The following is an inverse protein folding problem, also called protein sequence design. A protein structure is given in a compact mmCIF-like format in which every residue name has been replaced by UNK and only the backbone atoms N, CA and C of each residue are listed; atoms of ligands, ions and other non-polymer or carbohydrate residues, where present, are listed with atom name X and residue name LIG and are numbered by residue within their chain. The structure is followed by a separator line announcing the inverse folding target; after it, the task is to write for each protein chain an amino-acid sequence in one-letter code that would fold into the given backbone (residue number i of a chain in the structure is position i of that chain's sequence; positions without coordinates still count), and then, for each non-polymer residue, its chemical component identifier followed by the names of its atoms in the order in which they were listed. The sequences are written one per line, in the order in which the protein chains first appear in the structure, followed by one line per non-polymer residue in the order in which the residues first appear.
data_IF_354595505273
#
_entry.id   IF_354595505273
#
_cell.length_a   1.000
_cell.length_b   1.000
_cell.length_c   1.000
_cell.angle_alpha   90.00
_cell.angle_beta   90.00
_cell.angle_gamma   90.00
#
_symmetry.space_group_name_H-M   'P 1'
#
loop_
_entity.id
_entity.type
_entity.pdbx_description
1 polymer ?
#
# COMPACT_ATOMS: atom_id res chain seq x y z
N UNK A 1 66.78 -23.53 43.96
CA UNK A 1 65.98 -24.79 43.79
C UNK A 1 64.42 -24.11 43.38
N UNK A 2 64.02 -24.63 42.76
CA UNK A 2 62.08 -24.57 42.31
C UNK A 2 61.69 -23.19 41.85
N UNK A 3 61.31 -23.17 40.27
CA UNK A 3 60.78 -22.88 39.56
C UNK A 3 59.10 -21.94 40.87
N UNK A 4 58.28 -21.24 40.10
CA UNK A 4 57.13 -21.32 39.90
C UNK A 4 56.89 -20.23 38.38
N UNK A 5 56.10 -21.12 37.44
CA UNK A 5 55.35 -20.18 36.41
C UNK A 5 54.35 -19.18 36.64
N UNK A 6 54.34 -18.15 36.10
CA UNK A 6 53.08 -17.08 36.25
C UNK A 6 52.33 -17.02 34.77
N UNK A 7 51.06 -17.79 34.70
CA UNK A 7 50.33 -17.34 33.39
C UNK A 7 50.05 -16.01 32.95
N UNK A 8 50.23 -15.80 31.53
CA UNK A 8 49.61 -14.69 31.06
C UNK A 8 48.17 -14.93 30.47
N UNK A 9 47.10 -14.14 31.57
CA UNK A 9 46.01 -14.19 31.28
C UNK A 9 45.64 -12.74 30.31
N UNK A 10 45.52 -13.19 29.07
CA UNK A 10 44.82 -12.32 28.20
C UNK A 10 43.34 -12.00 28.31
N UNK A 11 42.97 -11.35 28.90
CA UNK A 11 41.46 -10.83 28.80
C UNK A 11 40.63 -10.03 27.79
N UNK A 12 40.23 -11.20 26.43
CA UNK A 12 38.97 -11.10 26.09
C UNK A 12 38.09 -10.19 26.81
N UNK A 13 38.25 -8.79 26.73
CA UNK A 13 36.80 -8.04 27.13
C UNK A 13 35.58 -8.41 25.86
N UNK A 14 34.83 -9.33 25.55
CA UNK A 14 33.93 -9.37 24.88
C UNK A 14 32.83 -7.96 25.52
N UNK A 15 32.80 -7.20 25.02
CA UNK A 15 32.42 -5.97 24.95
C UNK A 15 30.82 -6.52 24.05
N UNK A 16 30.01 -7.67 25.09
CA UNK A 16 28.51 -7.44 24.46
C UNK A 16 27.99 -6.02 24.39
N UNK A 17 27.75 -5.81 23.18
CA UNK A 17 27.14 -4.81 22.10
C UNK A 17 25.56 -5.28 22.58
N UNK A 18 24.76 -4.92 23.81
CA UNK A 18 23.62 -4.29 23.80
C UNK A 18 22.43 -3.85 22.34
N UNK A 19 22.81 -4.80 21.29
CA UNK A 19 21.78 -4.32 19.87
C UNK A 19 20.42 -4.65 20.93
N UNK A 20 19.81 -3.12 20.96
CA UNK A 20 18.53 -2.67 21.20
C UNK A 20 17.81 -3.01 19.83
N UNK A 21 17.21 -3.83 20.08
CA UNK A 21 16.11 -4.07 19.17
C UNK A 21 15.14 -2.59 18.72
N UNK A 22 15.31 -2.24 17.87
CA UNK A 22 14.57 -0.68 17.47
C UNK A 22 13.32 -1.17 17.56
N UNK A 23 12.02 -0.52 18.34
CA UNK A 23 10.56 -1.04 18.16
C UNK A 23 10.42 -0.31 17.08
N UNK A 24 9.52 -1.05 16.46
CA UNK A 24 8.58 -0.15 15.05
C UNK A 24 7.50 0.80 15.53
N UNK A 25 7.01 1.84 14.64
CA UNK A 25 5.85 2.49 15.35
C UNK A 25 5.01 2.73 14.22
N UNK A 26 3.53 3.08 13.97
CA UNK A 26 3.49 4.00 12.80
C UNK A 26 3.16 5.45 13.46
N UNK A 27 2.90 6.06 12.47
CA UNK A 27 3.07 7.72 12.74
C UNK A 27 1.87 8.06 13.90
N UNK A 28 1.01 7.50 13.65
CA UNK A 28 -0.35 7.85 14.94
C UNK A 28 0.54 8.55 16.09
N UNK A 29 0.88 7.92 16.34
CA UNK A 29 1.51 8.87 17.92
C UNK A 29 2.57 9.53 17.80
N UNK A 30 3.12 9.92 16.72
CA UNK A 30 3.88 11.65 16.57
C UNK A 30 2.87 12.42 16.19
N UNK A 31 1.66 11.90 16.01
CA UNK A 31 0.42 12.78 15.67
C UNK A 31 -0.31 13.11 16.75
N UNK A 32 -0.31 12.54 17.31
CA UNK A 32 -1.12 12.55 19.00
C UNK A 32 -0.07 13.50 19.71
N UNK A 33 1.12 13.39 19.69
CA UNK A 33 1.92 13.85 20.46
C UNK A 33 2.10 15.68 19.71
N UNK A 34 2.29 15.97 18.55
CA UNK A 34 1.62 17.21 17.60
C UNK A 34 -0.14 17.62 18.29
N UNK A 35 -0.63 17.12 18.35
CA UNK A 35 -1.86 17.27 18.69
C UNK A 35 -2.22 17.82 20.68
N UNK A 36 -1.45 16.72 21.33
CA UNK A 36 -0.96 17.08 22.65
C UNK A 36 -0.48 18.21 22.57
N UNK A 37 0.69 18.37 22.50
CA UNK A 37 1.38 19.96 22.17
C UNK A 37 0.26 21.08 21.85
N UNK A 38 -1.15 21.58 21.24
CA UNK A 38 -2.08 22.02 20.74
C UNK A 38 -3.04 21.99 21.56
N UNK A 39 -3.48 22.77 22.87
CA UNK A 39 -4.64 23.09 23.76
C UNK A 39 -5.89 22.98 22.95
N UNK A 40 -5.83 24.02 21.53
CA UNK A 40 -6.85 23.81 20.92
C UNK A 40 -7.25 22.30 19.96
N UNK A 41 -6.37 21.83 19.32
CA UNK A 41 -6.59 20.82 18.90
C UNK A 41 -6.44 19.79 19.76
N UNK A 42 -6.04 19.32 20.86
CA UNK A 42 -6.17 18.28 22.05
C UNK A 42 -7.69 18.11 22.52
N UNK A 43 -8.82 19.52 23.09
CA UNK A 43 -9.72 19.46 23.41
C UNK A 43 -11.05 19.42 22.11
N UNK A 44 -10.65 19.51 20.59
CA UNK A 44 -11.29 18.92 19.77
C UNK A 44 -10.87 17.34 19.26
N UNK A 45 -9.90 17.00 19.60
CA UNK A 45 -9.61 15.43 19.58
C UNK A 45 -10.03 14.76 20.81
N UNK A 46 -9.96 15.50 21.78
CA UNK A 46 -10.84 14.59 22.76
C UNK A 46 -12.76 14.62 22.85
N UNK A 47 -12.81 15.28 22.10
CA UNK A 47 -15.01 15.37 21.27
C UNK A 47 -14.89 14.53 21.09
N UNK A 48 -13.90 14.69 19.50
CA UNK A 48 -14.12 14.09 18.08
C UNK A 48 -13.95 12.11 19.11
N UNK A 49 -12.88 12.02 19.79
CA UNK A 49 -12.66 10.60 20.81
C UNK A 49 -13.90 9.94 20.78
N UNK A 50 -14.84 10.98 21.74
CA UNK A 50 -15.78 10.81 22.91
C UNK A 50 -17.17 10.51 21.58
N UNK A 51 -17.21 10.90 20.35
CA UNK A 51 -18.24 10.96 19.48
C UNK A 51 -17.82 9.65 18.87
N UNK A 52 -16.94 9.48 18.63
CA UNK A 52 -15.95 7.72 17.64
C UNK A 52 -16.56 6.94 18.58
N UNK A 53 -16.00 6.70 19.52
CA UNK A 53 -16.49 5.37 20.49
C UNK A 53 -18.35 5.15 20.79
N UNK A 54 -18.76 6.31 20.61
CA UNK A 54 -20.27 6.22 20.84
C UNK A 54 -20.84 5.79 19.21
N UNK A 55 -20.55 5.96 18.33
CA UNK A 55 -20.84 6.04 17.28
C UNK A 55 -20.19 3.89 16.90
N UNK A 56 -19.08 4.11 17.15
CA UNK A 56 -18.73 2.34 17.31
C UNK A 56 -19.19 1.51 17.94
N UNK A 57 -19.80 1.70 19.14
CA UNK A 57 -20.84 1.04 20.03
C UNK A 57 -22.55 0.90 19.20
N UNK A 58 -22.39 1.86 18.52
CA UNK A 58 -23.78 1.72 17.37
C UNK A 58 -23.58 1.00 16.13
N UNK A 59 -22.87 1.00 16.06
CA UNK A 59 -21.90 0.24 14.63
C UNK A 59 -21.52 -1.50 14.87
N UNK A 60 -21.62 -1.79 16.33
CA UNK A 60 -21.39 -3.24 16.85
C UNK A 60 -22.78 -4.67 15.85
N UNK A 61 -22.25 -5.33 15.50
CA UNK A 61 -22.61 -6.78 14.67
C UNK A 61 -23.95 -6.13 13.15
N UNK A 62 -23.31 -4.64 13.24
CA UNK A 62 -24.19 -4.28 11.83
C UNK A 62 -23.25 -4.21 10.65
N UNK A 63 -22.06 -4.54 10.70
CA UNK A 63 -21.40 -5.15 9.19
C UNK A 63 -22.73 -6.16 8.32
N UNK A 64 -23.36 -5.13 7.18
CA UNK A 64 -24.28 -5.56 6.80
C UNK A 64 -24.38 -6.58 6.19
N UNK A 65 -24.84 -7.96 6.10
CA UNK A 65 -24.82 -9.13 5.26
C UNK A 65 -24.97 -9.19 3.68
N UNK A 66 -25.35 -7.79 3.71
CA UNK A 66 -25.95 -7.19 2.32
C UNK A 66 -25.30 -6.27 1.17
N UNK A 67 -23.83 -6.03 1.92
CA UNK A 67 -22.73 -4.98 1.38
C UNK A 67 -22.66 -5.66 0.00
N UNK A 68 -22.48 -4.84 -0.99
CA UNK A 68 -21.76 -5.70 -2.35
C UNK A 68 -20.31 -5.60 -2.16
N UNK A 69 -19.73 -6.30 -2.98
CA UNK A 69 -18.04 -6.08 -3.24
C UNK A 69 -17.81 -5.15 -3.64
N UNK A 70 -16.85 -4.09 -2.63
CA UNK A 70 -16.41 -2.93 -3.22
C UNK A 70 -15.07 -2.81 -3.98
N UNK A 71 -14.66 -2.04 -5.08
CA UNK A 71 -13.11 -1.78 -5.19
C UNK A 71 -13.01 -0.73 -5.23
N UNK A 72 -11.87 -0.53 -4.60
CA UNK A 72 -11.63 1.36 -4.30
C UNK A 72 -10.13 1.10 -4.97
N UNK A 73 -10.30 1.97 -6.11
CA UNK A 73 -8.94 2.46 -6.70
C UNK A 73 -8.06 3.17 -6.05
N UNK A 74 -6.83 3.07 -6.20
CA UNK A 74 -5.66 3.14 -5.46
C UNK A 74 -4.38 3.42 -6.72
N UNK A 75 -3.90 4.87 -5.97
CA UNK A 75 -2.73 5.80 -6.75
C UNK A 75 -1.33 5.34 -6.09
N UNK A 76 -0.56 5.50 -6.41
CA UNK A 76 0.50 5.57 -5.64
C UNK A 76 1.78 6.35 -6.13
N UNK A 77 2.66 6.89 -5.15
CA UNK A 77 3.39 8.37 -5.00
C UNK A 77 4.67 7.55 -4.92
N UNK A 78 5.32 7.75 -5.64
CA UNK A 78 7.01 7.19 -5.21
C UNK A 78 7.53 8.06 -5.25
N UNK A 79 8.26 8.61 -4.06
CA UNK A 79 9.14 9.65 -3.96
C UNK A 79 10.63 9.20 -2.82
N UNK A 80 11.92 8.75 -4.18
CA UNK A 80 13.16 8.22 -3.28
C UNK A 80 14.01 8.64 -4.15
N UNK A 81 15.36 8.47 -3.57
CA UNK A 81 16.41 8.98 -4.40
C UNK A 81 16.99 7.73 -5.32
N UNK A 82 17.78 7.82 -5.81
CA UNK A 82 18.39 7.16 -6.91
C UNK A 82 19.18 5.83 -6.44
N UNK A 83 20.07 6.16 -5.17
CA UNK A 83 20.63 4.87 -4.07
C UNK A 83 19.14 3.82 -3.90
N UNK A 84 18.20 4.68 -3.26
CA UNK A 84 17.10 3.55 -2.57
C UNK A 84 16.08 3.30 -3.67
N UNK A 85 16.20 3.59 -5.09
CA UNK A 85 15.40 3.17 -6.05
C UNK A 85 16.32 1.85 -6.84
N UNK A 86 17.96 2.15 -6.75
CA UNK A 86 18.32 0.89 -7.05
C UNK A 86 18.61 0.02 -6.02
N UNK A 87 18.25 0.28 -4.67
CA UNK A 87 18.08 -0.88 -3.59
C UNK A 87 16.89 -1.86 -3.76
N UNK A 88 16.04 -1.28 -4.29
CA UNK A 88 15.11 -1.92 -4.25
C UNK A 88 14.63 -2.94 -6.22
N UNK A 89 15.81 -2.70 -7.27
CA UNK A 89 15.66 -2.86 -7.97
C UNK A 89 15.52 -1.86 -8.77
N UNK A 90 15.03 -0.78 -8.83
CA UNK A 90 14.57 0.57 -9.74
C UNK A 90 13.18 0.45 -9.88
N UNK A 91 12.61 1.05 -10.70
CA UNK A 91 10.95 0.95 -10.82
C UNK A 91 10.37 -0.04 -10.89
N UNK A 92 11.05 -1.32 -11.69
CA UNK A 92 10.52 -2.47 -12.01
C UNK A 92 10.08 -3.15 -10.82
N UNK A 93 11.37 -3.35 -9.85
CA UNK A 93 11.00 -3.98 -8.28
C UNK A 93 9.82 -2.94 -7.18
N UNK A 94 10.00 -1.93 -7.68
CA UNK A 94 8.83 -0.76 -6.91
C UNK A 94 7.39 -1.35 -7.87
N UNK A 95 7.64 -1.01 -9.19
CA UNK A 95 6.07 -1.95 -9.46
C UNK A 95 5.67 -3.29 -8.92
N UNK A 96 6.62 -3.98 -8.84
CA UNK A 96 6.77 -5.51 -8.18
C UNK A 96 6.34 -5.41 -7.00
N UNK A 97 6.80 -4.77 -5.97
CA UNK A 97 6.53 -4.16 -4.95
C UNK A 97 4.68 -3.75 -4.37
N UNK A 98 4.45 -2.88 -5.23
CA UNK A 98 3.37 -2.42 -5.64
C UNK A 98 2.22 -3.63 -5.94
N UNK A 99 2.29 -4.21 -6.61
CA UNK A 99 1.39 -5.50 -7.25
C UNK A 99 1.30 -6.70 -5.92
N UNK A 100 2.38 -6.79 -5.50
CA UNK A 100 2.23 -7.49 -4.39
C UNK A 100 1.76 -7.39 -3.12
N UNK A 101 1.91 -5.85 -2.91
CA UNK A 101 1.10 -5.31 -1.64
C UNK A 101 -0.50 -5.00 -2.31
N UNK A 102 -1.33 -4.73 -3.56
CA UNK A 102 -2.35 -5.14 -4.01
C UNK A 102 -2.75 -6.00 -3.30
N UNK A 103 -2.36 -7.38 -3.69
CA UNK A 103 -2.68 -9.34 -3.65
C UNK A 103 -2.79 -8.92 -1.67
N UNK A 104 -1.76 -8.49 -1.12
CA UNK A 104 -1.95 -8.39 -0.28
C UNK A 104 -3.15 -8.16 0.44
N UNK A 105 -3.48 -6.76 0.30
CA UNK A 105 -4.30 -6.08 0.74
C UNK A 105 -5.84 -6.79 -0.06
N UNK A 106 -6.24 -7.23 -0.83
CA UNK A 106 -7.16 -8.32 -1.19
C UNK A 106 -7.20 -9.34 -0.54
N UNK A 107 -6.30 -9.97 -0.11
CA UNK A 107 -6.13 -11.37 0.78
C UNK A 107 -6.67 -11.14 2.24
N UNK A 108 -5.91 -10.08 2.76
CA UNK A 108 -6.39 -9.05 4.42
C UNK A 108 -7.60 -8.49 4.38
N UNK A 109 -7.86 -7.86 3.14
CA UNK A 109 -9.92 -7.33 3.69
C UNK A 109 -10.66 -7.93 2.83
N UNK A 110 -10.16 -9.26 2.64
CA UNK A 110 -11.31 -10.18 2.09
C UNK A 110 -11.77 -11.55 3.28
N UNK A 111 -10.18 -11.26 4.19
CA UNK A 111 -10.24 -12.89 4.73
C UNK A 111 -10.14 -14.10 4.46
N UNK A 112 -9.18 -13.63 3.57
CA UNK A 112 -8.32 -14.87 2.57
C UNK A 112 -6.92 -14.88 2.60
N UNK A 113 -6.14 -14.21 3.52
CA UNK A 113 -4.86 -14.95 3.55
C UNK A 113 -4.78 -16.05 4.15
N UNK A 114 -3.81 -16.77 3.72
CA UNK A 114 -3.58 -18.10 4.43
C UNK A 114 -2.59 -18.28 5.34
N UNK A 115 -2.69 -17.22 6.27
CA UNK A 115 -2.38 -17.50 7.75
C UNK A 115 -3.38 -16.74 8.88
N UNK A 116 -4.64 -16.45 7.88
CA UNK A 116 -5.94 -16.73 8.68
C UNK A 116 -5.84 -17.76 9.14
N UNK A 117 -5.98 -18.96 8.85
CA UNK A 117 -5.91 -20.24 9.96
C UNK A 117 -4.83 -20.47 11.27
N UNK A 118 -4.07 -18.98 11.32
CA UNK A 118 -3.22 -19.64 12.45
C UNK A 118 -4.20 -18.48 13.93
N UNK A 119 -5.23 -17.96 13.06
CA UNK A 119 -6.40 -16.89 14.27
C UNK A 119 -6.52 -18.26 15.31
N UNK A 120 -6.07 -17.77 16.61
CA UNK A 120 -6.09 -18.65 17.91
C UNK A 120 -7.27 -19.20 17.62
N UNK A 121 -8.17 -20.73 18.71
CA UNK A 121 -9.44 -21.05 18.23
C UNK A 121 -10.36 -20.16 19.11
N UNK A 122 -9.76 -19.36 20.38
CA UNK A 122 -10.65 -18.50 20.73
C UNK A 122 -10.69 -17.13 20.16
N UNK A 123 -10.52 -17.01 19.19
CA UNK A 123 -10.41 -15.89 18.48
C UNK A 123 -11.55 -15.70 17.25
N UNK A 124 -11.37 -17.24 16.83
CA UNK A 124 -11.77 -17.32 15.49
C UNK A 124 -13.28 -16.79 15.28
N UNK A 125 -14.14 -16.95 16.08
CA UNK A 125 -15.56 -16.36 16.69
C UNK A 125 -15.39 -14.81 15.89
N UNK A 126 -14.26 -14.13 16.33
CA UNK A 126 -14.73 -12.39 15.92
C UNK A 126 -14.01 -12.21 14.80
N UNK A 127 -13.58 -13.18 13.80
CA UNK A 127 -12.69 -12.85 12.72
C UNK A 127 -14.00 -12.34 11.66
N UNK A 128 -13.46 -10.62 11.04
CA UNK A 128 -14.75 -10.09 10.11
C UNK A 128 -13.77 -10.04 8.87
N UNK A 129 -14.79 -10.76 7.87
CA UNK A 129 -14.39 -9.98 6.54
C UNK A 129 -15.12 -8.90 6.09
N UNK A 130 -13.95 -7.95 5.31
CA UNK A 130 -14.38 -6.58 5.08
C UNK A 130 -15.05 -6.51 3.90
N UNK A 131 -14.96 -7.53 2.87
CA UNK A 131 -15.38 -8.35 1.63
C UNK A 131 -15.27 -6.50 0.41
N UNK A 132 -13.76 -6.21 1.03
CA UNK A 132 -13.50 -4.77 0.38
C UNK A 132 -12.06 -5.19 -0.64
N UNK A 133 -11.77 -4.75 -1.97
CA UNK A 133 -11.30 -5.10 -2.75
C UNK A 133 -10.59 -3.29 -3.10
N UNK A 134 -9.12 -3.78 -3.74
CA UNK A 134 -8.19 -2.55 -4.28
C UNK A 134 -7.78 -2.93 -5.58
N UNK A 135 -7.87 -1.94 -6.34
CA UNK A 135 -7.35 -2.10 -7.64
C UNK A 135 -5.99 -0.79 -7.64
N UNK A 136 -5.31 -1.09 -8.40
CA UNK A 136 -4.43 0.05 -8.62
C UNK A 136 -5.27 0.82 -10.12
N UNK A 137 -5.25 2.34 -9.83
CA UNK A 137 -6.33 3.31 -10.83
C UNK A 137 -5.01 3.05 -12.38
N UNK A 138 -6.01 3.03 -13.19
CA UNK A 138 -5.52 3.25 -14.66
C UNK A 138 -6.15 3.91 -15.51
N UNK A 139 -6.88 4.94 -14.84
CA UNK A 139 -7.26 6.16 -15.35
C UNK A 139 -7.14 7.84 -14.57
N UNK A 140 -6.28 8.32 -14.78
CA UNK A 140 -6.27 9.41 -14.10
C UNK A 140 -7.29 10.30 -13.80
N UNK A 141 -6.48 11.25 -13.22
CA UNK A 141 -7.71 12.31 -13.05
C UNK A 141 -8.57 13.05 -13.99
N UNK A 142 -7.78 13.39 -15.10
CA UNK A 142 -8.27 13.79 -16.42
C UNK A 142 -8.57 13.10 -17.10
N UNK A 143 -8.90 11.50 -16.87
CA UNK A 143 -9.10 10.65 -17.98
C UNK A 143 -8.47 10.14 -18.58
N UNK A 144 -7.04 10.07 -18.38
CA UNK A 144 -6.22 9.74 -19.29
C UNK A 144 -5.30 8.26 -19.07
N UNK A 145 -5.23 7.24 -19.33
CA UNK A 145 -4.69 6.09 -19.27
C UNK A 145 -3.23 6.32 -18.64
N UNK A 146 -2.90 5.67 -17.50
CA UNK A 146 -1.60 5.60 -16.47
C UNK A 146 -1.64 4.25 -15.83
N UNK A 147 -0.65 3.91 -15.23
CA UNK A 147 0.02 2.70 -14.60
C UNK A 147 -0.85 2.87 -12.97
N UNK A 148 -1.11 4.08 -13.06
CA UNK A 148 -1.57 3.93 -11.58
C UNK A 148 -0.26 4.45 -10.17
N UNK A 149 0.59 4.41 -10.51
CA UNK A 149 2.36 4.98 -10.03
C UNK A 149 2.73 5.91 -10.16
N UNK A 150 2.71 6.72 -10.17
CA UNK A 150 3.47 8.21 -10.02
C UNK A 150 5.45 7.76 -9.39
N UNK A 151 6.42 8.04 -10.16
CA UNK A 151 7.50 8.96 -9.90
C UNK A 151 8.27 9.82 -9.50
N UNK A 152 8.73 10.06 -8.52
CA UNK A 152 9.52 11.37 -8.55
C UNK A 152 11.01 10.91 -7.50
N UNK A 153 12.09 11.19 -8.78
CA UNK A 153 13.18 10.74 -8.12
C UNK A 153 14.21 11.95 -7.80
N UNK A 154 14.79 11.73 -6.39
CA UNK A 154 15.20 13.03 -5.92
C UNK A 154 15.89 13.02 -5.07
N UNK A 155 17.45 13.09 -5.83
CA UNK A 155 19.22 13.02 -5.10
C UNK A 155 19.22 13.81 -4.04
N UNK A 156 18.60 14.59 -3.69
CA UNK A 156 18.98 16.23 -2.79
C UNK A 156 18.27 15.47 -1.33
N UNK A 157 18.17 14.11 -1.18
CA UNK A 157 17.76 13.88 0.19
C UNK A 157 16.13 14.06 0.47
N UNK A 158 15.33 13.12 0.50
CA UNK A 158 13.73 13.44 0.72
C UNK A 158 13.40 12.22 1.85
N UNK A 159 13.24 12.77 3.15
CA UNK A 159 12.52 11.95 4.21
C UNK A 159 11.11 12.14 4.56
N UNK A 160 10.48 11.47 4.12
CA UNK A 160 8.66 11.93 4.22
C UNK A 160 8.15 11.83 5.65
N UNK A 161 8.72 12.14 6.63
CA UNK A 161 7.84 12.69 7.81
C UNK A 161 8.54 13.82 7.76
N UNK A 162 7.49 15.17 8.10
CA UNK A 162 7.89 16.41 8.85
C UNK A 162 6.28 16.85 8.93
N UNK A 163 6.17 17.46 10.59
CA UNK A 163 5.14 17.87 11.35
C UNK A 163 3.67 18.33 10.94
N UNK A 164 4.06 18.78 9.27
CA UNK A 164 2.65 18.84 8.78
C UNK A 164 2.33 17.44 8.06
N UNK A 165 3.29 17.10 7.03
CA UNK A 165 2.96 16.17 6.22
C UNK A 165 3.05 16.66 4.98
N UNK A 166 3.16 18.04 5.06
CA UNK A 166 2.97 18.65 3.03
C UNK A 166 4.00 18.33 2.40
N UNK A 167 5.42 18.27 3.13
CA UNK A 167 6.51 17.66 2.48
C UNK A 167 6.37 16.65 1.27
N UNK A 168 5.74 15.40 2.26
CA UNK A 168 5.42 14.08 0.84
C UNK A 168 4.50 14.68 0.09
N UNK A 169 3.17 15.05 0.33
CA UNK A 169 1.78 15.30 -0.20
C UNK A 169 1.66 16.51 -1.09
N UNK A 170 3.02 17.45 -1.03
CA UNK A 170 2.49 18.60 -1.46
C UNK A 170 3.52 18.61 -2.54
N UNK A 171 3.70 18.95 -3.89
CA UNK A 171 4.28 19.32 -4.76
C UNK A 171 5.08 20.71 -4.70
N UNK A 172 4.56 21.75 -4.08
CA UNK A 172 5.35 23.01 -3.77
C UNK A 172 6.14 22.31 -2.60
N UNK A 173 6.22 21.89 -1.83
CA UNK A 173 7.55 20.86 -1.12
C UNK A 173 7.91 19.78 -1.20
N UNK A 174 8.22 19.62 -2.54
CA UNK A 174 9.24 18.76 -2.84
C UNK A 174 8.94 17.18 -3.13
N UNK A 175 6.96 17.29 -2.89
CA UNK A 175 6.48 15.80 -3.01
C UNK A 175 5.39 15.81 -4.51
N UNK A 176 4.40 15.04 -3.84
CA UNK A 176 3.41 14.67 -5.07
C UNK A 176 2.26 14.90 -4.46
N UNK A 177 1.59 15.89 -5.08
CA UNK A 177 0.22 16.27 -4.87
C UNK A 177 -0.67 15.20 -4.47
N UNK A 178 -1.95 14.96 -4.06
CA UNK A 178 -2.95 13.68 -4.31
C UNK A 178 -3.52 13.94 -5.27
N UNK A 179 -4.08 12.58 -5.70
CA UNK A 179 -5.65 12.66 -7.11
C UNK A 179 -6.76 12.69 -6.15
N UNK A 180 -7.66 13.22 -6.62
CA UNK A 180 -8.83 13.66 -6.12
C UNK A 180 -9.03 12.32 -4.84
N UNK A 181 -9.17 12.74 -3.69
CA UNK A 181 -9.58 11.88 -2.08
C UNK A 181 -10.57 11.11 -2.60
N UNK A 182 -11.67 11.71 -3.13
CA UNK A 182 -13.24 11.05 -3.36
C UNK A 182 -13.06 9.93 -4.31
N UNK A 183 -12.19 9.68 -5.16
CA UNK A 183 -12.24 8.87 -6.65
C UNK A 183 -10.97 8.21 -5.94
N UNK A 184 -9.98 8.54 -5.49
CA UNK A 184 -8.81 7.71 -5.39
C UNK A 184 -8.08 7.38 -3.99
N UNK A 185 -8.25 6.05 -3.29
CA UNK A 185 -7.11 6.17 -1.95
C UNK A 185 -5.51 6.31 -2.71
N UNK A 186 -4.87 7.61 -1.94
CA UNK A 186 -3.80 7.98 -2.18
C UNK A 186 -2.73 7.21 -1.51
N UNK A 187 -1.81 6.92 -1.93
CA UNK A 187 -0.67 6.02 -1.26
C UNK A 187 0.82 6.40 -1.15
N UNK A 188 1.35 6.88 -0.69
CA UNK A 188 2.71 7.86 -1.16
C UNK A 188 3.63 6.70 -0.42
N UNK A 189 4.98 6.60 -1.09
CA UNK A 189 5.60 5.62 -0.74
C UNK A 189 7.37 6.36 -0.54
N UNK A 190 7.65 6.46 0.31
CA UNK A 190 9.18 7.28 0.18
C UNK A 190 9.82 6.83 1.79
N UNK A 191 11.28 7.37 1.96
CA UNK A 191 11.81 6.84 2.97
C UNK A 191 10.68 7.30 4.19
N UNK A 192 11.21 7.19 5.03
CA UNK A 192 10.40 7.54 6.48
C UNK A 192 11.48 7.00 7.58
N UNK A 193 11.89 8.46 7.64
CA UNK A 193 13.47 8.37 8.70
C UNK A 193 13.04 8.77 10.74
N UNK A 194 13.45 7.84 10.84
CA UNK A 194 13.26 7.74 12.82
C UNK A 194 12.92 9.02 13.31
N UNK A 195 12.09 8.77 14.25
CA UNK A 195 10.68 9.84 14.71
C UNK A 195 11.46 10.91 15.71
N UNK A 196 13.02 11.27 15.98
CA UNK A 196 13.81 11.80 17.17
C UNK A 196 13.53 11.09 18.16
N UNK A 197 12.52 9.72 18.36
CA UNK A 197 12.41 9.28 19.40
C UNK A 197 13.41 8.03 19.56
N UNK A 198 14.34 7.93 18.68
CA UNK A 198 14.81 6.16 18.40
C UNK A 198 14.10 4.90 17.89
N UNK A 199 12.59 5.51 17.73
CA UNK A 199 12.09 4.39 17.05
C UNK A 199 11.71 5.10 15.74
N UNK A 200 11.59 3.40 14.58
CA UNK A 200 11.48 3.36 13.35
C UNK A 200 9.70 3.52 13.06
N UNK A 201 9.69 4.47 12.30
CA UNK A 201 8.33 5.01 11.48
C UNK A 201 8.27 4.15 10.57
N UNK A 202 7.22 3.44 10.38
CA UNK A 202 6.47 2.18 9.04
C UNK A 202 5.87 2.80 7.93
N UNK A 203 5.21 3.40 8.67
CA UNK A 203 3.60 4.31 8.21
C UNK A 203 2.80 5.22 9.05
N UNK A 204 1.93 5.98 8.11
CA UNK A 204 0.96 6.72 8.83
C UNK A 204 -0.32 6.89 7.34
N UNK A 205 -1.34 7.16 8.24
CA UNK A 205 -2.52 7.29 7.51
C UNK A 205 -3.25 8.11 8.19
N UNK A 206 -4.28 8.78 7.30
CA UNK A 206 -5.38 9.66 7.81
C UNK A 206 -6.46 9.93 6.45
N UNK A 207 -7.51 9.48 7.74
CA UNK A 207 -8.78 9.78 6.81
C UNK A 207 -9.12 11.12 6.34
N UNK A 208 -9.86 11.43 5.29
CA UNK A 208 -9.79 13.01 4.73
C UNK A 208 -10.54 14.14 6.15
N UNK A 209 -11.37 13.26 6.50
CA UNK A 209 -11.73 14.48 7.83
C UNK A 209 -10.80 14.25 8.86
N UNK A 210 -9.92 13.04 9.02
CA UNK A 210 -8.98 13.57 10.47
C UNK A 210 -8.01 14.38 9.21
N UNK A 211 -7.31 14.48 8.75
CA UNK A 211 -6.96 15.69 7.85
C UNK A 211 -7.24 16.96 7.87
N UNK A 212 -8.59 16.87 7.80
CA UNK A 212 -9.32 18.46 8.06
C UNK A 212 -9.58 18.77 9.35
N UNK A 213 -9.08 17.74 10.34
CA UNK A 213 -9.72 18.56 12.06
C UNK A 213 -7.92 18.82 12.27
N UNK A 214 -6.92 18.02 12.03
CA UNK A 214 -5.90 18.42 12.51
C UNK A 214 -5.05 19.44 11.32
N UNK A 215 -4.99 18.88 10.14
CA UNK A 215 -4.08 20.30 8.96
C UNK A 215 -5.11 21.18 8.60
N UNK A 216 -6.22 20.63 8.70
CA UNK A 216 -7.16 22.12 8.08
C UNK A 216 -7.12 21.75 6.59
N UNK A 217 -6.93 20.28 5.99
CA UNK A 217 -6.65 19.96 4.27
C UNK A 217 -6.92 19.08 4.08
N UNK A 218 -8.23 18.32 4.00
CA UNK A 218 -8.84 16.79 3.52
C UNK A 218 -8.03 16.44 2.26
N UNK A 219 -7.21 17.18 1.59
CA UNK A 219 -6.42 16.64 0.46
C UNK A 219 -5.00 15.70 0.86
N UNK A 220 -4.72 16.09 2.73
CA UNK A 220 -3.99 15.47 2.72
C UNK A 220 -3.94 13.87 3.66
N UNK A 221 -5.54 13.67 3.05
CA UNK A 221 -5.70 12.19 3.53
C UNK A 221 -5.23 10.69 2.64
N UNK A 222 -4.82 9.73 3.03
CA UNK A 222 -4.40 8.63 2.63
C UNK A 222 -3.33 8.35 3.19
N UNK A 223 -2.64 7.17 2.71
CA UNK A 223 -1.48 6.26 3.92
C UNK A 223 -0.18 6.59 2.77
N UNK A 224 0.89 6.68 3.88
CA UNK A 224 2.55 6.60 3.73
C UNK A 224 3.18 5.87 4.39
N UNK A 225 3.77 5.01 3.26
CA UNK A 225 4.82 3.74 3.79
C UNK A 225 6.18 3.65 3.38
N UNK A 226 6.91 3.19 4.45
CA UNK A 226 8.67 3.58 4.18
C UNK A 226 8.88 2.76 3.08
N UNK A 227 9.00 3.02 2.20
CA UNK A 227 9.59 2.01 0.74
C UNK A 227 9.67 0.61 1.06
N UNK A 228 10.79 0.03 2.38
CA UNK A 228 11.30 -1.13 2.73
C UNK A 228 10.18 -2.28 3.51
N UNK A 229 9.17 -1.54 3.87
CA UNK A 229 8.06 -2.16 4.70
C UNK A 229 6.92 -1.96 3.45
N UNK A 230 6.88 -2.18 1.64
CA UNK A 230 5.98 -2.00 1.16
C UNK A 230 5.88 -3.35 -0.23
N UNK A 231 4.89 -4.20 -0.20
CA UNK A 231 4.92 -5.60 -0.23
C UNK A 231 5.72 -6.64 0.56
N UNK A 232 5.27 -7.90 -0.50
CA UNK A 232 5.37 -9.18 -0.03
C UNK A 232 6.97 -10.05 -0.65
N UNK A 233 7.58 -10.39 0.77
CA UNK A 233 8.63 -11.39 0.38
C UNK A 233 8.40 -12.29 -0.85
N UNK A 234 9.43 -12.48 -1.53
CA UNK A 234 9.29 -12.94 -2.89
C UNK A 234 10.84 -13.46 -3.21
N UNK A 235 11.01 -14.59 -4.67
CA UNK A 235 12.35 -14.76 -5.05
C UNK A 235 12.84 -13.10 -5.55
N UNK A 236 12.13 -12.50 -5.99
CA UNK A 236 12.40 -11.31 -6.85
C UNK A 236 12.76 -9.78 -5.76
N UNK A 237 11.85 -10.05 -4.54
CA UNK A 237 11.55 -8.83 -3.57
C UNK A 237 12.18 -9.33 -2.71
N UNK A 238 13.32 -9.12 -2.21
CA UNK A 238 14.25 -9.70 -1.04
C UNK A 238 14.56 -8.70 0.19
N UNK A 239 14.94 -7.32 -0.30
CA UNK A 239 15.28 -5.99 0.42
C UNK A 239 13.73 -6.07 1.44
N UNK A 240 13.95 -5.82 2.82
CA UNK A 240 12.83 -5.22 3.56
C UNK A 240 13.20 -4.74 4.49
N UNK A 241 12.82 -3.92 5.85
CA UNK A 241 13.09 -3.11 6.50
C UNK A 241 14.08 -4.41 7.64
N UNK A 242 13.05 -5.31 8.28
CA UNK A 242 13.76 -6.07 8.62
C UNK A 242 12.86 -7.50 8.14
N UNK A 243 13.30 -8.91 8.68
CA UNK A 243 12.26 -10.19 8.92
C UNK A 243 10.96 -10.23 9.13
N UNK A 244 10.82 -9.29 9.92
CA UNK A 244 9.73 -8.89 10.70
C UNK A 244 8.67 -8.30 10.06
N UNK A 245 8.96 -7.22 8.88
CA UNK A 245 8.44 -6.58 8.09
C UNK A 245 8.45 -6.74 6.62
N UNK A 246 7.55 -8.08 6.47
CA UNK A 246 7.69 -8.58 5.25
C UNK A 246 7.03 -9.56 4.45
N UNK A 247 5.83 -9.03 4.65
CA UNK A 247 4.35 -9.50 3.96
C UNK A 247 3.37 -8.19 4.08
N UNK A 248 4.09 -7.58 4.38
CA UNK A 248 2.96 -5.93 3.56
C UNK A 248 2.26 -5.71 4.50
N UNK A 249 1.66 -6.30 6.03
CA UNK A 249 0.96 -5.88 7.03
C UNK A 249 0.41 -4.49 7.60
N UNK A 250 1.91 -3.55 6.93
CA UNK A 250 2.28 -1.71 7.71
C UNK A 250 0.86 -1.27 6.82
N UNK A 251 1.01 -1.46 5.52
CA UNK A 251 0.08 -0.69 4.66
C UNK A 251 -1.13 -1.39 4.77
N UNK A 252 -1.16 -3.10 5.66
CA UNK A 252 -3.02 -3.60 6.16
C UNK A 252 -2.85 -2.40 7.20
N UNK A 253 -2.34 -2.39 7.97
CA UNK A 253 -2.54 -1.40 9.42
C UNK A 253 -2.82 0.25 8.81
N UNK A 254 -1.67 0.50 8.28
CA UNK A 254 -2.36 1.87 7.52
C UNK A 254 -3.73 2.06 7.17
N UNK A 255 -4.45 1.01 6.19
CA UNK A 255 -5.51 1.60 5.95
C UNK A 255 -6.71 0.88 7.00
N UNK A 256 -6.19 0.00 7.97
CA UNK A 256 -7.35 -0.03 9.37
C UNK A 256 -7.36 1.51 9.66
N UNK A 257 -6.71 2.39 9.62
CA UNK A 257 -6.52 3.99 10.61
C UNK A 257 -7.40 4.85 9.12
N UNK A 258 -7.07 4.79 7.80
CA UNK A 258 -7.54 5.31 6.75
C UNK A 258 -9.26 4.75 6.97
N UNK A 259 -9.57 3.46 7.40
CA UNK A 259 -10.89 3.62 6.96
C UNK A 259 -11.30 3.85 8.76
N UNK A 260 -10.79 4.49 9.90
CA UNK A 260 -11.04 4.46 11.08
C UNK A 260 -11.19 3.95 12.38
N UNK A 261 -10.29 3.13 12.24
CA UNK A 261 -10.21 2.04 13.17
C UNK A 261 -8.49 2.35 13.74
N UNK A 262 -8.81 2.85 15.03
CA UNK A 262 -7.62 2.80 16.17
C UNK A 262 -7.07 1.84 16.64
N UNK A 263 -5.44 1.94 16.82
CA UNK A 263 -4.75 0.70 17.87
C UNK A 263 -5.61 0.35 18.88
N UNK A 264 -5.38 -0.90 18.66
CA UNK A 264 -6.66 -2.21 19.34
C UNK A 264 -6.10 -1.72 21.50
N UNK A 265 -5.13 -0.79 21.82
CA UNK A 265 -5.01 -0.64 23.09
C UNK A 265 -5.07 0.08 23.29
N UNK A 266 -5.98 1.67 22.46
CA UNK A 266 -6.28 3.02 22.81
C UNK A 266 -5.45 4.12 21.85
N UNK A 267 -5.53 5.31 22.30
CA UNK A 267 -4.96 6.34 21.87
C UNK A 267 -3.97 6.77 23.26
N UNK A 268 -3.10 5.85 23.49
CA UNK A 268 -2.05 6.12 24.45
C UNK A 268 -0.72 5.45 23.96
N UNK A 269 -0.33 6.90 24.57
CA UNK A 269 1.04 6.60 24.03
C UNK A 269 2.01 5.21 24.69
N UNK A 270 2.48 4.18 23.37
CA UNK A 270 3.46 3.16 24.14
C UNK A 270 4.30 3.53 25.21
N UNK A 271 4.70 2.33 26.09
CA UNK A 271 5.41 2.25 27.32
C UNK A 271 4.60 3.03 28.51
N UNK A 272 3.17 3.28 28.71
CA UNK A 272 2.53 4.17 29.38
C UNK A 272 2.09 3.16 30.00
N UNK A 273 1.64 2.06 29.66
CA UNK A 273 1.07 0.97 30.35
C UNK A 273 -0.40 1.29 30.62
N UNK A 274 -1.25 1.39 29.98
CA UNK A 274 -2.85 1.58 30.82
C UNK A 274 -4.19 0.45 30.23
N UNK A 275 -5.29 0.23 31.16
CA UNK A 275 -6.19 -0.32 30.97
C UNK A 275 -7.35 0.39 30.84
N UNK A 276 -7.47 1.68 30.90
CA UNK A 276 -8.83 2.42 30.76
C UNK A 276 -8.69 3.32 29.48
N UNK A 277 -8.02 3.26 28.90
CA UNK A 277 -7.67 3.30 27.39
C UNK A 277 -8.53 2.41 26.34
N UNK A 278 -9.45 2.51 25.20
CA UNK A 278 -9.90 1.67 25.01
C UNK A 278 -9.94 1.71 22.75
N UNK A 279 -10.17 0.92 21.78
CA UNK A 279 -9.95 1.72 20.68
C UNK A 279 -11.69 1.84 20.02
N UNK A 280 -12.38 1.93 21.17
CA UNK A 280 -14.03 2.38 20.77
C UNK A 280 -14.60 0.37 20.14
N UNK A 281 -13.96 -0.57 20.43
CA UNK A 281 -14.34 -1.54 19.27
C UNK A 281 -14.63 -2.70 20.43
N UNK A 282 -15.41 -2.92 20.62
CA UNK A 282 -16.55 -4.30 21.70
C UNK A 282 -15.96 -5.56 21.42
N UNK A 283 -15.56 -6.08 20.38
CA UNK A 283 -15.05 -6.91 20.16
C UNK A 283 -13.81 -7.79 19.85
N UNK A 284 -12.65 -6.47 20.28
CA UNK A 284 -11.32 -6.24 20.48
C UNK A 284 -11.46 -6.22 21.88
N UNK A 285 -10.61 -7.38 22.60
CA UNK A 285 -10.22 -6.90 24.08
C UNK A 285 -9.18 -6.25 24.58
N UNK A 286 -9.80 -5.48 25.54
CA UNK A 286 -9.02 -4.46 25.97
C UNK A 286 -7.44 -4.95 26.11
N UNK A 287 -6.51 -4.24 25.88
CA UNK A 287 -4.69 -4.02 25.78
C UNK A 287 -4.60 -2.86 26.50
N UNK A 288 -3.27 -3.66 27.36
CA UNK A 288 -2.64 -2.51 28.32
C UNK A 288 -1.53 -1.25 27.11
N UNK A 289 -0.99 -2.15 26.25
CA UNK A 289 0.30 -1.27 25.43
C UNK A 289 0.59 -2.16 24.17
N UNK A 290 1.18 -2.00 23.45
CA UNK A 290 0.93 -2.73 22.01
C UNK A 290 2.04 -3.52 22.19
N UNK A 291 1.83 -4.83 21.59
CA UNK A 291 2.74 -5.67 21.32
C UNK A 291 3.69 -5.83 20.32
N UNK A 292 5.01 -5.69 21.01
CA UNK A 292 6.67 -5.67 19.79
C UNK A 292 6.63 -6.73 19.04
N UNK A 293 6.32 -7.77 19.86
CA UNK A 293 6.76 -9.26 19.26
C UNK A 293 6.13 -10.49 20.01
N UNK A 294 5.90 -11.25 19.15
CA UNK A 294 4.67 -12.56 18.96
C UNK A 294 5.66 -13.90 18.88
N UNK A 295 5.45 -15.03 19.62
CA UNK A 295 5.84 -16.66 19.43
C UNK A 295 5.08 -17.27 18.26
N UNK A 296 6.09 -16.99 17.18
CA UNK A 296 5.52 -18.24 16.07
C UNK A 296 5.29 -19.86 16.38
N UNK A 297 4.26 -20.20 15.71
CA UNK A 297 3.90 -22.00 16.25
C UNK A 297 3.21 -21.88 17.64
N UNK A 298 3.09 -21.27 18.27
CA UNK A 298 2.27 -21.32 19.59
C UNK A 298 2.01 -20.50 20.23
N UNK A 299 0.53 -20.20 20.47
CA UNK A 299 -0.19 -19.49 20.57
C UNK A 299 -0.02 -19.38 22.43
N UNK A 300 0.52 -18.20 23.27
CA UNK A 300 0.28 -17.91 24.63
C UNK A 300 -0.09 -16.73 24.41
N UNK A 301 -1.24 -17.36 25.66
CA UNK A 301 -1.93 -16.44 25.73
C UNK A 301 -1.55 -14.74 26.31
N UNK A 302 -1.36 -13.37 26.03
CA UNK A 302 -0.51 -12.56 26.78
C UNK A 302 -1.79 -11.63 27.76
N UNK A 303 -1.72 -11.93 29.40
CA UNK A 303 -2.84 -11.14 29.84
C UNK A 303 -2.80 -10.18 29.77
N UNK A 304 -4.94 -9.78 29.88
CA UNK A 304 -5.05 -8.21 29.65
C UNK A 304 -5.03 -7.85 31.50
N UNK A 305 -5.48 -6.71 30.36
CA UNK A 305 -6.15 -5.90 32.00
C UNK A 305 -7.07 -6.13 32.84
N UNK A 306 -6.43 -6.69 33.89
CA UNK A 306 -6.64 -6.87 35.34
C UNK A 306 -8.52 -7.19 35.17
N UNK A 307 -9.20 -6.30 34.43
CA UNK A 307 -10.49 -5.90 34.71
C UNK A 307 -11.52 -6.40 32.93
N UNK A 308 -11.22 -7.04 32.34
CA UNK A 308 -11.74 -7.24 31.02
C UNK A 308 -11.18 -8.60 30.07
N UNK A 309 -11.16 -9.80 31.15
CA UNK A 309 -10.43 -10.83 30.79
C UNK A 309 -11.13 -11.62 29.73
N UNK A 310 -11.02 -10.96 28.38
CA UNK A 310 -11.29 -12.05 27.44
C UNK A 310 -10.65 -13.56 27.37
N UNK A 311 -10.83 -14.71 27.34
CA UNK A 311 -9.93 -15.75 28.23
C UNK A 311 -8.70 -15.91 27.22
N UNK A 312 -8.66 -15.34 25.85
CA UNK A 312 -7.68 -15.53 25.32
C UNK A 312 -6.75 -14.44 25.16
N UNK A 313 -6.84 -13.77 26.43
CA UNK A 313 -5.81 -12.63 26.85
C UNK A 313 -6.20 -11.37 25.73
N UNK A 314 -4.79 -10.90 25.56
CA UNK A 314 -4.35 -9.19 24.51
C UNK A 314 -4.94 -10.57 23.06
N UNK A 315 -5.05 -9.69 21.90
CA UNK A 315 -5.94 -9.99 20.48
C UNK A 315 -4.73 -9.18 19.60
N UNK A 316 -3.25 -10.11 20.42
CA UNK A 316 -2.28 -9.03 19.24
C UNK A 316 -2.00 -9.88 18.00
N UNK A 317 -2.74 -10.74 17.21
CA UNK A 317 -2.48 -11.11 15.75
C UNK A 317 -3.46 -10.19 15.08
N UNK A 318 -4.38 -9.23 15.96
CA UNK A 318 -4.93 -8.14 14.88
C UNK A 318 -4.30 -7.34 14.00
N UNK A 319 -4.21 -6.92 12.86
CA UNK A 319 -3.94 -5.87 11.77
C UNK A 319 -3.51 -4.58 12.83
N UNK A 320 -4.23 -4.06 13.75
CA UNK A 320 -3.94 -2.95 14.18
C UNK A 320 -3.02 -2.93 15.81
N UNK A 321 -2.89 -3.91 15.69
CA UNK A 321 -1.45 -4.09 17.23
C UNK A 321 0.17 -3.78 16.27
N UNK A 322 1.20 -3.95 17.00
CA UNK A 322 2.21 -3.68 16.58
C UNK A 322 3.33 -4.57 16.33
N UNK A 323 2.46 -6.00 16.37
CA UNK A 323 3.23 -7.56 16.68
C UNK A 323 3.58 -7.27 14.88
N UNK A 324 4.78 -8.44 14.82
CA UNK A 324 5.55 -8.22 13.47
C UNK A 324 4.83 -8.72 12.38
N UNK A 325 4.79 -8.54 11.37
CA UNK A 325 3.94 -8.87 9.90
C UNK A 325 3.27 -10.47 10.17
N UNK A 326 3.99 -11.05 10.32
CA UNK A 326 3.77 -13.42 10.51
C UNK A 326 2.98 -13.23 11.77
N UNK A 327 2.42 -12.39 12.65
CA UNK A 327 1.85 -12.92 13.66
C UNK A 327 -0.07 -11.88 13.27
N UNK A 328 0.34 -11.42 12.73
CA UNK A 328 -1.14 -10.31 12.17
C UNK A 328 -1.82 -10.84 11.01
N UNK A 329 -2.89 -11.69 11.47
CA UNK A 329 -3.71 -12.13 10.15
C UNK A 329 -5.56 -11.77 10.33
N UNK A 330 -5.61 -10.53 11.68
CA UNK A 330 -6.93 -10.94 11.09
C UNK A 330 -7.67 -9.20 11.98
N UNK A 331 -8.72 -9.11 11.04
CA UNK A 331 -9.70 -7.97 11.68
C UNK A 331 -10.82 -8.60 12.44
N UNK A 332 -11.75 -7.73 13.45
CA UNK A 332 -12.43 -8.39 14.00
C UNK A 332 -13.77 -7.73 13.36
N UNK A 333 -15.26 -8.65 13.44
CA UNK A 333 -16.38 -8.33 12.79
C UNK A 333 -16.88 -6.83 13.07
N UNK A 334 -16.63 -6.20 14.60
CA UNK A 334 -17.24 -5.29 14.33
C UNK A 334 -16.22 -3.80 14.04
N UNK A 335 -14.84 -3.94 14.11
CA UNK A 335 -14.06 -3.15 13.36
C UNK A 335 -14.03 -3.32 11.63
N UNK A 336 -14.63 -4.34 10.97
CA UNK A 336 -15.52 -4.35 9.77
C UNK A 336 -16.49 -3.72 9.66
N UNK A 337 -17.07 -3.77 10.60
CA UNK A 337 -18.61 -2.83 10.73
C UNK A 337 -18.39 -1.32 10.55
N UNK A 338 -17.01 -0.64 11.41
CA UNK A 338 -16.67 0.79 11.16
C UNK A 338 -16.31 1.16 10.02
N UNK A 339 -15.29 0.08 9.43
CA UNK A 339 -14.75 0.25 8.20
C UNK A 339 -15.65 0.42 6.95
N UNK A 340 -16.77 -0.42 6.84
CA UNK A 340 -17.82 -0.66 5.71
C UNK A 340 -18.65 0.62 6.15
N UNK A 341 -19.21 1.04 7.41
CA UNK A 341 -19.52 2.10 7.45
C UNK A 341 -18.93 3.39 6.82
N UNK A 342 -18.03 3.91 6.74
CA UNK A 342 -16.69 4.58 6.13
C UNK A 342 -17.57 4.63 4.88
N UNK A 343 -17.40 3.26 4.04
CA UNK A 343 -17.87 3.14 2.63
C UNK A 343 -19.74 3.03 2.11
N UNK A 344 -20.40 3.83 3.07
CA UNK A 344 -21.55 3.31 2.48
C UNK A 344 -22.19 4.90 2.77
N UNK A 345 -23.12 5.40 1.78
CA UNK A 345 -24.01 7.25 2.37
C UNK A 345 -23.58 7.47 3.26
N UNK A 346 -23.17 8.47 3.39
CA UNK A 346 -22.77 9.60 4.89
C UNK A 346 -21.75 9.42 5.56
N UNK A 347 -20.96 8.23 5.28
CA UNK A 347 -19.27 7.95 5.68
C UNK A 347 -18.15 9.09 4.46
N UNK A 348 -17.66 8.88 5.16
CA UNK A 348 -16.00 9.95 4.88
C UNK A 348 -15.77 9.58 3.69
N UNK A 349 -15.44 7.77 3.79
CA UNK A 349 -14.64 7.09 2.47
C UNK A 349 -15.75 6.93 1.58
N UNK A 350 -16.94 7.19 1.26
CA UNK A 350 -17.89 6.92 0.36
C UNK A 350 -17.62 6.76 -1.02
N UNK A 351 -17.09 8.14 -1.42
CA UNK A 351 -16.61 8.27 -2.85
C UNK A 351 -16.12 7.09 -3.31
N UNK A 352 -14.97 6.50 -2.63
CA UNK A 352 -14.06 5.60 -3.36
C UNK A 352 -14.64 4.20 -3.37
N UNK A 353 -15.78 4.20 -3.12
CA UNK A 353 -17.16 2.97 -3.53
C UNK A 353 -17.50 3.31 -4.58
N UNK A 354 -17.68 4.51 -5.31
CA UNK A 354 -18.35 4.81 -6.45
C UNK A 354 -17.72 4.82 -7.85
N UNK A 355 -16.48 4.16 -7.91
CA UNK A 355 -15.77 4.48 -8.80
C UNK A 355 -14.72 3.04 -9.45
N UNK A 356 -15.32 1.97 -9.28
CA UNK A 356 -14.53 0.51 -9.33
C UNK A 356 -13.80 0.67 -10.90
N UNK A 357 -14.85 1.74 -11.83
CA UNK A 357 -14.10 1.32 -13.35
C UNK A 357 -12.69 1.96 -13.32
N UNK A 358 -12.17 2.85 -12.57
CA UNK A 358 -10.69 3.43 -12.60
C UNK A 358 -9.80 2.38 -12.39
N UNK A 359 -10.56 1.03 -11.89
CA UNK A 359 -9.00 -0.01 -12.07
C UNK A 359 -9.12 -0.52 -13.23
N UNK A 360 -10.00 -0.45 -14.16
CA UNK A 360 -9.93 -1.14 -15.38
C UNK A 360 -8.83 0.18 -16.92
N UNK A 361 -8.44 -0.52 -17.53
CA UNK A 361 -8.15 0.01 -18.88
C UNK A 361 -9.07 0.89 -19.57
N UNK A 362 -9.65 1.78 -19.48
CA UNK A 362 -10.28 2.82 -20.85
C UNK A 362 -10.66 1.75 -22.09
N UNK A 363 -11.83 1.06 -22.21
CA UNK A 363 -12.31 0.01 -23.08
C UNK A 363 -12.55 0.92 -24.24
N UNK A 364 -12.58 3.00 -24.17
CA UNK A 364 -12.89 3.40 -25.35
C UNK A 364 -11.48 4.12 -26.00
N UNK A 365 -11.93 4.54 -27.03
CA UNK A 365 -10.30 4.99 -28.34
C UNK A 365 -9.77 6.51 -27.73
N UNK A 366 -10.65 7.07 -26.41
CA UNK A 366 -9.23 7.65 -25.84
C UNK A 366 -8.43 7.07 -25.05
N UNK A 367 -7.68 6.05 -24.61
CA UNK A 367 -6.63 5.77 -25.13
C UNK A 367 -5.37 6.15 -25.93
N UNK A 368 -5.41 7.25 -26.75
CA UNK A 368 -4.94 7.78 -27.58
C UNK A 368 -4.20 8.94 -26.61
N UNK A 369 -3.91 9.07 -26.25
CA UNK A 369 -2.39 9.72 -25.70
C UNK A 369 -1.12 9.04 -25.65
N UNK A 370 -0.96 7.53 -25.67
CA UNK A 370 0.66 7.27 -26.46
C UNK A 370 0.71 7.66 -27.52
N UNK A 371 0.18 7.88 -28.26
CA UNK A 371 0.00 8.47 -29.80
C UNK A 371 1.12 9.16 -30.15
N UNK A 372 2.23 9.73 -29.10
CA UNK A 372 3.29 10.60 -29.81
C UNK A 372 4.49 10.32 -29.86
N UNK A 373 4.51 9.06 -29.97
CA UNK A 373 5.82 8.47 -29.55
C UNK A 373 5.83 7.47 -31.04
N UNK A 374 4.94 7.03 -31.30
CA UNK A 374 4.67 5.65 -32.50
C UNK A 374 4.16 5.86 -33.94
N UNK A 375 4.80 5.70 -35.37
CA UNK A 375 4.26 6.42 -36.35
C UNK A 375 4.12 4.93 -36.96
N UNK A 376 3.21 4.65 -37.93
CA UNK A 376 3.11 3.83 -38.73
C UNK A 376 2.57 4.48 -40.38
N UNK A 377 3.55 4.07 -41.29
CA UNK A 377 3.42 4.53 -42.71
C UNK A 377 3.90 3.59 -43.59
N UNK A 378 3.62 3.97 -44.83
CA UNK A 378 2.56 4.65 -44.98
C UNK A 378 1.01 4.20 -45.16
N UNK A 379 -0.03 4.65 -44.30
CA UNK A 379 -1.21 4.17 -44.29
C UNK A 379 -2.48 5.54 -45.13
N UNK A 380 -3.00 4.75 -45.47
CA UNK A 380 -3.02 3.20 -46.50
C UNK A 380 -1.83 2.61 -47.03
N UNK A 381 -1.40 1.77 -47.21
CA UNK A 381 -0.23 1.21 -47.40
C UNK A 381 -0.65 0.20 -49.09
N UNK A 382 0.38 -0.02 -49.60
CA UNK A 382 0.26 -0.61 -51.10
C UNK A 382 0.78 -2.41 -50.39
N UNK A 383 1.25 -2.71 -49.37
CA UNK A 383 1.31 -4.08 -49.30
C UNK A 383 2.55 -3.93 -48.21
N UNK A 384 3.46 -2.86 -48.21
CA UNK A 384 4.17 -2.36 -47.11
C UNK A 384 4.27 -0.89 -46.17
N UNK A 385 4.56 -1.13 -44.96
CA UNK A 385 4.57 -0.35 -44.12
C UNK A 385 5.49 -0.08 -42.89
N UNK A 386 5.88 0.87 -42.44
CA UNK A 386 7.22 0.92 -41.35
C UNK A 386 6.14 1.13 -39.89
N UNK A 387 6.89 1.23 -39.09
CA UNK A 387 6.60 1.33 -37.69
C UNK A 387 7.50 1.82 -37.30
N UNK A 388 7.75 3.30 -36.84
CA UNK A 388 8.64 3.85 -36.44
C UNK A 388 8.55 4.41 -34.78
N UNK A 389 9.53 4.12 -34.42
CA UNK A 389 9.84 4.83 -33.29
C UNK A 389 10.63 6.41 -33.08
N UNK A 390 9.62 6.99 -31.88
CA UNK A 390 10.21 8.48 -31.86
C UNK A 390 11.17 8.84 -30.86
N UNK A 391 10.63 8.18 -29.48
CA UNK A 391 11.69 8.03 -28.82
C UNK A 391 12.03 6.71 -27.94
N UNK A 392 12.48 6.52 -27.41
CA UNK A 392 12.72 5.53 -25.91
C UNK A 392 11.75 4.53 -25.99
N UNK A 393 11.56 3.58 -26.05
CA UNK A 393 10.21 2.59 -25.67
C UNK A 393 10.74 1.64 -25.03
N UNK A 394 9.66 0.96 -24.34
CA UNK A 394 9.89 -0.19 -23.18
C UNK A 394 10.11 -1.53 -24.13
N UNK A 395 10.86 -2.91 -23.45
CA UNK A 395 11.14 -3.85 -24.34
C UNK A 395 10.11 -4.50 -25.41
N UNK A 396 10.04 -4.44 -26.53
CA UNK A 396 9.17 -4.62 -27.87
C UNK A 396 9.77 -6.42 -27.67
N UNK A 397 8.42 -6.94 -27.40
CA UNK A 397 8.46 -8.83 -27.61
C UNK A 397 8.14 -9.20 -28.84
N UNK A 398 7.04 -8.62 -29.07
CA UNK A 398 6.61 -8.91 -31.14
C UNK A 398 5.91 -8.19 -31.49
N UNK A 399 5.13 -8.44 -32.60
CA UNK A 399 4.66 -7.49 -33.41
C UNK A 399 3.86 -8.70 -34.35
N UNK A 400 2.46 -8.62 -33.96
CA UNK A 400 1.33 -9.12 -34.61
C UNK A 400 0.39 -8.59 -35.77
N UNK A 401 -0.22 -8.84 -36.74
CA UNK A 401 -1.00 -8.39 -37.41
C UNK A 401 -2.35 -9.12 -37.49
N UNK A 402 -3.41 -8.79 -37.48
CA UNK A 402 -4.45 -9.91 -37.35
C UNK A 402 -5.59 -8.98 -37.65
N UNK A 403 -6.36 -10.03 -38.58
CA UNK A 403 -7.71 -9.76 -39.73
C UNK A 403 -8.72 -9.08 -38.75
N UNK A 404 -9.92 -8.18 -39.65
CA UNK A 404 -11.33 -7.62 -38.94
C UNK A 404 -11.91 -9.07 -38.41
N UNK A 405 -11.13 -10.28 -38.51
CA UNK A 405 -12.48 -11.39 -37.80
C UNK A 405 -10.89 -12.13 -36.72
N UNK A 406 -10.12 -11.53 -35.87
CA UNK A 406 -9.20 -11.92 -35.39
C UNK A 406 -8.19 -12.84 -35.59
N UNK A 407 -8.11 -13.36 -36.89
CA UNK A 407 -6.89 -14.32 -37.55
C UNK A 407 -5.98 -13.12 -37.46
N UNK A 408 -4.38 -13.66 -36.45
CA UNK A 408 -3.44 -13.57 -37.06
C UNK A 408 -2.52 -13.83 -38.22
N UNK A 409 -2.33 -12.66 -39.31
CA UNK A 409 -1.93 -13.16 -40.43
C UNK A 409 -0.52 -12.78 -40.89
N UNK A 410 0.05 -12.08 -39.84
CA UNK A 410 1.55 -11.94 -39.92
C UNK A 410 2.21 -11.67 -38.21
N UNK A 411 3.66 -12.48 -37.96
CA UNK A 411 4.06 -12.22 -36.26
C UNK A 411 5.49 -12.04 -37.01
N UNK A 412 6.07 -11.23 -35.84
CA UNK A 412 7.36 -10.62 -36.13
C UNK A 412 7.88 -10.90 -34.24
N UNK A 413 8.86 -11.69 -34.45
CA UNK A 413 9.51 -11.80 -32.88
C UNK A 413 10.47 -10.95 -33.01
N UNK A 414 10.92 -9.93 -31.77
CA UNK A 414 11.76 -8.87 -31.89
C UNK A 414 12.88 -9.24 -30.64
N UNK A 415 13.99 -10.45 -31.37
CA UNK A 415 15.33 -10.88 -30.92
C UNK A 415 16.36 -9.18 -30.50
N UNK A 416 16.01 -8.36 -31.02
CA UNK A 416 16.87 -6.86 -31.05
C UNK A 416 15.86 -5.92 -30.99
N UNK A 417 15.79 -4.79 -30.42
CA UNK A 417 15.20 -3.63 -29.99
C UNK A 417 16.02 -2.80 -31.09
N UNK A 418 14.87 -2.18 -32.05
CA UNK A 418 15.46 -0.92 -33.27
C UNK A 418 14.15 -0.02 -33.22
N UNK A 419 14.93 0.97 -33.28
CA UNK A 419 13.94 2.15 -33.63
C UNK A 419 12.99 2.14 -35.05
N UNK A 420 12.56 0.88 -35.60
CA UNK A 420 12.10 0.77 -36.53
C UNK A 420 11.65 -0.75 -36.92
N UNK A 421 10.33 -0.78 -37.86
CA UNK A 421 10.78 -2.47 -37.94
C UNK A 421 9.82 -2.52 -39.43
N UNK A 422 9.75 -2.96 -40.48
CA UNK A 422 8.91 -3.26 -41.66
C UNK A 422 8.40 -4.24 -42.00
N UNK A 423 7.22 -4.07 -42.16
CA UNK A 423 6.10 -5.26 -42.45
C UNK A 423 6.11 -5.30 -44.15
N UNK A 424 5.86 -6.48 -43.90
CA UNK A 424 5.50 -6.69 -45.33
C UNK A 424 4.18 -7.96 -45.29
N UNK A 425 3.26 -6.74 -46.12
CA UNK A 425 1.81 -7.49 -46.10
C UNK A 425 1.39 -7.77 -47.57
N UNK A 426 2.23 -7.81 -48.64
CA UNK A 426 2.01 -7.73 -49.91
C UNK A 426 1.60 -8.95 -50.48
N UNK A 427 0.98 -10.01 -49.85
CA UNK A 427 0.58 -11.04 -49.99
C UNK A 427 -0.73 -10.96 -49.36
N UNK A 428 -1.15 -10.31 -48.60
CA UNK A 428 -2.72 -9.93 -47.92
C UNK A 428 -3.55 -9.62 -49.09
N UNK A 429 -5.03 -10.04 -48.71
CA UNK A 429 -5.77 -9.43 -49.20
C UNK A 429 -6.23 -7.99 -48.90
N UNK A 430 -6.42 -6.85 -49.71
CA UNK A 430 -7.04 -5.71 -49.76
C UNK A 430 -7.83 -5.58 -48.59
N UNK A 431 -7.48 -4.49 -47.37
CA UNK A 431 -8.50 -4.72 -46.54
C UNK A 431 -8.20 -3.83 -45.10
N UNK A 432 -8.75 -3.91 -44.33
CA UNK A 432 -8.64 -3.69 -43.11
C UNK A 432 -7.86 -4.29 -41.80
N UNK A 433 -6.80 -3.67 -41.28
CA UNK A 433 -6.00 -4.42 -40.43
C UNK A 433 -5.39 -4.06 -39.03
N UNK A 434 -5.42 -4.67 -37.74
CA UNK A 434 -4.83 -4.00 -36.81
C UNK A 434 -3.27 -4.65 -36.51
N UNK A 435 -2.41 -4.01 -36.17
CA UNK A 435 -1.13 -4.25 -35.66
C UNK A 435 -0.90 -4.04 -34.32
N UNK A 436 -0.34 -5.35 -33.37
CA UNK A 436 -0.56 -5.17 -32.42
C UNK A 436 0.97 -5.29 -31.77
N UNK A 437 1.62 -4.43 -30.74
CA UNK A 437 2.73 -4.39 -30.59
C UNK A 437 2.57 -4.92 -29.55
N UNK A 438 3.29 -5.78 -28.99
CA UNK A 438 3.52 -6.59 -27.38
C UNK A 438 4.53 -5.95 -26.66
N UNK A 439 4.81 -5.11 -26.02
CA UNK A 439 5.72 -5.13 -24.97
C UNK A 439 5.51 -5.50 -23.47
N UNK A 440 6.27 -6.28 -22.58
CA UNK A 440 6.55 -6.60 -21.64
C UNK A 440 5.55 -5.54 -20.94
N UNK A 441 5.44 -4.57 -20.51
CA UNK A 441 4.11 -3.90 -19.73
C UNK A 441 2.36 -4.05 -20.59
N UNK A 442 2.50 -4.62 -22.04
CA UNK A 442 1.06 -4.47 -22.67
C UNK A 442 1.23 -4.57 -23.84
N UNK A 443 0.19 -4.26 -24.57
CA UNK A 443 -0.10 -3.99 -26.18
C UNK A 443 -0.60 -2.98 -26.69
N UNK A 444 0.20 -2.54 -27.60
CA UNK A 444 -0.32 -0.85 -28.33
C UNK A 444 -0.92 -1.42 -29.51
N UNK A 445 -2.17 -1.44 -30.00
CA UNK A 445 -2.52 -1.73 -31.22
C UNK A 445 -2.90 -0.50 -32.01
N UNK A 446 -2.69 -0.72 -33.38
CA UNK A 446 -2.82 0.25 -34.42
C UNK A 446 -3.50 -0.04 -35.70
N UNK A 447 -4.66 0.59 -36.32
CA UNK A 447 -5.04 -0.11 -37.50
C UNK A 447 -4.47 0.63 -38.82
N UNK A 448 -4.21 -0.36 -40.09
CA UNK A 448 -3.50 -0.43 -41.26
C UNK A 448 -4.43 -0.86 -42.48
N UNK A 449 -4.37 -0.43 -43.31
CA UNK A 449 -5.65 -0.09 -44.38
C UNK A 449 -4.55 -0.39 -45.51
N UNK A 450 -4.45 -1.62 -46.07
CA UNK A 450 -4.33 -2.16 -47.52
C UNK A 450 -4.95 -1.97 -48.79
N UNK A 451 -4.09 -1.02 -49.57
CA UNK A 451 -4.79 -0.66 -50.83
C UNK A 451 -4.44 -1.30 -52.42
#
# INVERSE_FOLDING_TARGET
MKNLLIAILAGMLMSTGNSYAQNTICGNELIQQYIDNDPVLKAQDQENWTKYVERNKQLKNTANKNTGDVTIPVVFHVILNSSQMAAVNDTAGIIERVFSQIAVLNEDFNAKNFDIQNVPEVFKPYVGNPNMGFGVAKIDPNGKARLGIEFLVKDGGFDGYSGHDAATKRKVSGGLDPWDNTRYLNVWITNLKNSGTGSQLLGYAFSPQYAQNVYGDPQLGGAVVHYLALGRRSSTITNFFSPTVDKGRTLTHELGHFFNIWHIWGNTQIGSGNCFDDDGIDDTPRQEDANQSCQFGTFVPIPNCSNGSHPGGEMFMNYMDYSGDRCQNMFTADQVAVMRKELEPGGISHGLSLHPELCFWPAGVSAVEYNNHLEIGPNPSTGIFNIRFVEKYNRLDKISVVSTMGQTVKEVTVESQQNGYSIDMTSMPKGMYIVHLHFDEGIISKKVVLQ
#
